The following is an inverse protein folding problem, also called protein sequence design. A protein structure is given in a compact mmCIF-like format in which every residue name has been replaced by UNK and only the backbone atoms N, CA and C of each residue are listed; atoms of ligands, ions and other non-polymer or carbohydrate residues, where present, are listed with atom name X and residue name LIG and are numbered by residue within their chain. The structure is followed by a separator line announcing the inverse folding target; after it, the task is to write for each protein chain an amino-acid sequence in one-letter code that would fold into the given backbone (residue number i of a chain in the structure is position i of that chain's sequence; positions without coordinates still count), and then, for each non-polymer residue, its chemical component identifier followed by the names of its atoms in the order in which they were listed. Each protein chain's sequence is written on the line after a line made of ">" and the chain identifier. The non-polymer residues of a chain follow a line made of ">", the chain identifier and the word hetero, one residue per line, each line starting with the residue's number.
data_IF_335257823161
#
_entry.id   IF_335257823161
#
_cell.length_a   1.000
_cell.length_b   1.000
_cell.length_c   1.000
_cell.angle_alpha   90.00
_cell.angle_beta   90.00
_cell.angle_gamma   90.00
#
_symmetry.space_group_name_H-M   'P 1'
#
loop_
_entity.id
_entity.type
_entity.pdbx_description
1 polymer ?
#
# COMPACT_ATOMS: atom_id res chain seq x y z
N UNK A 1 11.31 0.26 9.93
CA UNK A 1 10.95 1.15 8.51
C UNK A 1 9.86 1.77 8.94
N UNK A 2 10.58 3.15 8.72
CA UNK A 2 9.26 5.00 9.18
C UNK A 2 8.61 4.96 7.62
N UNK A 3 7.50 5.41 7.98
CA UNK A 3 6.95 6.23 6.93
C UNK A 3 7.25 7.22 6.36
N UNK A 4 7.65 7.81 5.27
CA UNK A 4 7.95 9.29 4.96
C UNK A 4 6.41 9.90 4.19
N UNK A 5 5.77 9.43 4.07
CA UNK A 5 4.44 9.79 3.65
C UNK A 5 3.47 9.04 2.82
N UNK A 6 2.37 8.61 2.96
CA UNK A 6 1.62 8.04 1.97
C UNK A 6 0.06 8.87 1.67
N UNK A 7 -0.27 8.80 0.33
CA UNK A 7 -1.52 9.41 -0.45
C UNK A 7 -2.33 8.79 -0.94
N UNK A 8 -3.62 8.83 -1.10
CA UNK A 8 -4.58 8.35 -2.01
C UNK A 8 -4.96 9.56 -2.90
N UNK A 9 -4.68 8.84 -4.09
CA UNK A 9 -5.05 9.79 -5.59
C UNK A 9 -6.18 9.60 -5.38
N UNK A 10 -7.36 8.72 -5.16
CA UNK A 10 -8.85 8.46 -5.23
C UNK A 10 -8.87 7.64 -3.90
N UNK A 11 -10.32 7.94 -3.09
CA UNK A 11 -10.32 7.13 -2.28
C UNK A 11 -10.25 7.71 -1.01
N UNK A 12 -11.10 7.19 0.09
CA UNK A 12 -10.55 7.60 1.42
C UNK A 12 -9.86 6.66 2.27
N UNK A 13 -9.05 6.75 3.16
CA UNK A 13 -8.93 6.18 4.21
C UNK A 13 -10.11 6.00 5.08
N UNK A 14 -9.93 4.25 5.17
CA UNK A 14 -11.15 4.01 6.30
C UNK A 14 -10.45 4.36 7.66
N UNK A 15 -11.55 5.03 8.40
CA UNK A 15 -11.66 5.54 9.82
C UNK A 15 -10.68 4.62 10.51
N UNK A 16 -9.21 5.57 10.93
CA UNK A 16 -8.09 4.47 11.87
C UNK A 16 -7.41 3.33 11.10
N UNK A 17 -7.50 3.78 10.12
CA UNK A 17 -6.51 2.59 9.16
C UNK A 17 -5.36 3.51 8.41
N UNK A 18 -4.68 4.00 8.71
CA UNK A 18 -3.95 4.63 8.01
C UNK A 18 -2.59 3.79 7.63
N UNK A 19 -1.94 4.07 6.99
CA UNK A 19 0.02 3.44 6.72
C UNK A 19 0.31 3.69 8.22
N UNK A 20 0.84 2.80 8.48
CA UNK A 20 2.02 2.88 9.87
C UNK A 20 2.64 3.54 9.73
N UNK A 21 2.88 4.03 11.26
CA UNK A 21 4.10 5.70 11.48
C UNK A 21 5.53 4.68 11.23
N UNK A 22 5.93 3.59 12.15
CA UNK A 22 7.06 2.73 12.21
C UNK A 22 6.05 1.16 11.79
N UNK A 23 6.96 0.08 10.91
CA UNK A 23 6.84 -1.06 10.93
C UNK A 23 7.68 -1.80 11.25
N UNK A 24 8.09 -2.20 12.73
CA UNK A 24 9.54 -2.94 13.39
C UNK A 24 9.76 -4.08 12.02
N UNK A 25 11.12 -4.47 12.51
CA UNK A 25 11.49 -5.44 11.99
C UNK A 25 10.98 -7.15 12.19
N UNK A 26 10.96 -7.49 11.50
CA UNK A 26 9.86 -9.12 11.67
C UNK A 26 8.32 -8.49 11.55
N UNK A 27 7.68 -7.47 11.64
CA UNK A 27 6.38 -7.52 12.20
C UNK A 27 5.92 -7.17 10.92
N UNK A 28 4.66 -6.87 11.10
CA UNK A 28 3.56 -6.39 9.78
C UNK A 28 2.63 -4.97 10.49
N UNK A 29 2.07 -4.76 9.37
CA UNK A 29 1.32 -3.56 9.56
C UNK A 29 -0.31 -3.56 8.74
N UNK A 30 -0.74 -3.16 8.98
CA UNK A 30 -2.40 -3.02 8.14
C UNK A 30 -2.82 -1.61 7.74
N UNK A 31 -3.42 -1.15 7.06
CA UNK A 31 -4.16 -0.47 6.57
C UNK A 31 -5.18 -0.39 5.54
N UNK A 32 -6.13 0.45 5.45
CA UNK A 32 -7.27 0.96 4.31
C UNK A 32 -7.61 1.77 4.00
N UNK A 33 -7.61 1.51 2.31
CA UNK A 33 -8.78 2.66 1.88
C UNK A 33 -10.37 2.30 1.05
N UNK A 34 -10.71 2.79 1.18
CA UNK A 34 -12.29 2.54 0.25
C UNK A 34 -12.69 4.46 -0.67
N UNK A 35 -13.40 3.44 -1.54
CA UNK A 35 -14.16 4.31 -2.56
C UNK A 35 -14.95 5.18 -2.05
N UNK A 36 -15.04 6.43 -2.18
CA UNK A 36 -15.74 7.96 -1.43
C UNK A 36 -16.93 8.35 -2.78
N UNK A 37 -16.56 7.75 -3.90
CA UNK A 37 -17.26 8.49 -4.88
C UNK A 37 -18.17 7.52 -5.73
N UNK A 38 -18.97 8.78 -6.46
CA UNK A 38 -19.79 7.40 -7.09
C UNK A 38 -18.65 6.91 -8.79
N UNK A 39 -18.81 5.88 -9.33
CA UNK A 39 -18.49 5.17 -9.89
C UNK A 39 -16.54 5.08 -10.03
N UNK A 40 -15.95 5.06 -8.60
CA UNK A 40 -14.65 5.55 -8.32
C UNK A 40 -14.14 4.61 -7.92
N UNK A 41 -12.67 4.40 -7.62
CA UNK A 41 -12.12 3.68 -7.32
C UNK A 41 -11.33 3.82 -5.90
N UNK A 42 -10.49 2.78 -5.70
CA UNK A 42 -9.68 3.30 -4.79
C UNK A 42 -7.87 3.69 -5.35
N UNK A 43 -7.51 4.06 -5.19
CA UNK A 43 -5.80 4.25 -5.35
C UNK A 43 -5.02 5.44 -5.12
N UNK A 44 -3.61 4.71 -4.68
CA UNK A 44 -2.94 5.17 -3.46
C UNK A 44 -1.27 4.97 -3.59
N UNK A 45 -0.39 5.53 -2.41
CA UNK A 45 0.79 4.77 -2.57
C UNK A 45 0.87 5.19 -1.02
N UNK A 46 2.37 4.33 -0.70
CA UNK A 46 2.99 4.92 0.80
C UNK A 46 4.43 4.68 0.44
N UNK A 47 5.19 5.37 0.81
CA UNK A 47 6.58 5.67 1.13
C UNK A 47 7.35 4.96 2.56
N UNK A 48 8.40 3.94 2.77
CA UNK A 48 8.52 3.57 3.81
C UNK A 48 10.36 3.79 3.46
N UNK A 49 11.47 4.33 4.79
CA UNK A 49 12.09 4.47 4.94
C UNK A 49 13.32 3.29 5.90
N UNK A 50 14.09 2.95 5.29
CA UNK A 50 14.80 2.22 6.07
C UNK A 50 16.27 2.77 6.21
N UNK A 51 16.91 2.25 6.92
CA UNK A 51 18.74 2.30 6.79
C UNK A 51 19.17 2.11 5.94
N UNK A 52 18.87 1.06 5.01
CA UNK A 52 19.09 0.85 3.88
C UNK A 52 18.94 1.19 2.59
N UNK A 53 17.85 1.90 2.94
CA UNK A 53 16.96 2.56 1.34
C UNK A 53 15.38 2.31 1.57
N UNK A 54 14.93 2.95 0.30
CA UNK A 54 13.34 3.31 0.05
C UNK A 54 12.88 2.43 -0.05
N UNK A 55 11.15 2.24 0.89
CA UNK A 55 9.90 0.63 0.10
C UNK A 55 8.97 1.77 -0.37
N UNK A 56 8.68 1.29 -1.66
CA UNK A 56 7.47 2.31 -2.42
C UNK A 56 6.58 0.90 -2.52
N UNK A 57 5.16 1.47 -2.50
CA UNK A 57 3.74 0.59 -2.40
C UNK A 57 3.09 1.53 -3.24
N UNK A 58 2.79 0.52 -4.12
CA UNK A 58 1.04 1.51 -5.08
C UNK A 58 0.15 0.65 -4.83
N UNK A 59 -0.95 1.17 -4.99
CA UNK A 59 -1.95 -0.13 -5.34
C UNK A 59 -2.68 1.09 -6.30
N UNK A 60 -3.83 0.38 -7.08
CA UNK A 60 -5.09 0.86 -7.85
C UNK A 60 -5.72 -0.02 -7.76
N UNK A 61 -6.86 0.43 -7.23
CA UNK A 61 -8.25 -1.29 -7.39
C UNK A 61 -9.55 0.06 -8.02
N UNK A 62 -9.79 -0.37 -9.12
CA UNK A 62 -10.10 0.67 -10.40
C UNK A 62 -11.97 0.54 -10.19
N UNK A 63 -13.17 1.26 -10.42
CA UNK A 63 -14.48 0.91 -10.21
C UNK A 63 -14.40 -0.41 -11.48
N UNK A 64 -14.08 0.40 -12.61
CA UNK A 64 -14.21 -0.83 -13.45
C UNK A 64 -12.39 -0.94 -14.23
N UNK A 65 -11.81 -2.43 -14.40
CA UNK A 65 -10.93 -2.65 -14.65
C UNK A 65 -10.75 -3.97 -13.88
N UNK A 66 -9.21 -3.97 -13.92
CA UNK A 66 -7.91 -5.09 -12.79
C UNK A 66 -7.33 -3.80 -12.51
N UNK A 67 -7.07 -4.70 -11.20
CA UNK A 67 -6.22 -4.31 -9.68
C UNK A 67 -4.99 -4.46 -10.23
N UNK A 68 -4.23 -3.37 -10.03
CA UNK A 68 -2.75 -3.08 -10.44
C UNK A 68 -2.42 -2.53 -8.69
N UNK A 69 -1.04 -2.76 -9.02
CA UNK A 69 -0.03 -2.87 -7.41
C UNK A 69 1.54 -2.63 -7.70
N UNK A 70 2.05 -2.05 -7.24
CA UNK A 70 3.90 -1.68 -7.60
C UNK A 70 4.46 -1.93 -6.00
N UNK A 71 5.13 -2.69 -6.09
CA UNK A 71 6.13 -2.71 -4.60
C UNK A 71 7.65 -2.33 -5.48
N UNK A 72 8.39 -1.55 -4.81
CA UNK A 72 9.86 -1.71 -5.22
C UNK A 72 10.66 -1.73 -3.59
N UNK A 73 11.58 -1.82 -3.32
CA UNK A 73 12.13 -1.78 -2.11
C UNK A 73 13.90 -1.26 -3.26
N UNK A 74 14.98 -0.71 -2.38
CA UNK A 74 16.02 -0.75 -2.54
C UNK A 74 17.20 -0.99 -1.21
N UNK A 75 18.61 -0.45 -1.36
CA UNK A 75 19.39 -1.29 -0.81
C UNK A 75 19.81 -2.68 -0.63
N UNK A 76 19.55 -2.94 -1.58
CA UNK A 76 19.56 -4.79 -1.46
C UNK A 76 18.69 -5.72 -1.10
N UNK A 77 17.54 -5.04 -0.84
CA UNK A 77 16.54 -5.42 -0.60
C UNK A 77 15.32 -5.62 -1.57
N UNK A 78 14.02 -7.04 -1.67
CA UNK A 78 13.08 -7.42 -2.66
C UNK A 78 12.18 -6.91 -1.60
N UNK A 79 11.21 -6.58 -2.95
CA UNK A 79 9.93 -6.57 -2.36
C UNK A 79 8.97 -7.46 -3.46
N UNK A 80 8.12 -8.58 -2.52
CA UNK A 80 7.20 -9.74 -2.65
C UNK A 80 5.80 -9.00 -3.11
N UNK A 81 4.84 -9.47 -3.35
CA UNK A 81 3.48 -8.97 -3.54
C UNK A 81 2.58 -10.29 -3.54
N UNK A 82 1.47 -10.36 -2.99
CA UNK A 82 0.56 -12.00 -2.69
C UNK A 82 -0.71 -10.80 -2.80
N UNK A 83 -1.56 -11.40 -3.36
CA UNK A 83 -3.08 -11.46 -2.97
C UNK A 83 -3.86 -10.36 -4.23
N UNK A 84 -4.48 -9.57 -3.67
CA UNK A 84 -4.88 -8.31 -4.21
C UNK A 84 -6.10 -8.86 -5.62
N UNK A 85 -6.95 -9.97 -5.40
CA UNK A 85 -8.06 -9.64 -6.57
C UNK A 85 -9.32 -9.52 -5.76
N UNK A 86 -10.45 -8.80 -6.36
CA UNK A 86 -11.79 -9.01 -6.55
C UNK A 86 -11.81 -7.38 -5.92
N UNK A 87 -13.15 -7.20 -5.80
CA UNK A 87 -13.47 -5.51 -5.02
C UNK A 87 -12.78 -5.13 -4.37
N UNK A 88 -13.56 -6.12 -3.09
CA UNK A 88 -12.85 -6.22 -1.71
C UNK A 88 -11.59 -7.09 -1.78
N UNK A 89 -10.40 -6.16 -2.50
CA UNK A 89 -9.24 -6.98 -2.07
C UNK A 89 -8.03 -6.56 -0.61
N UNK A 90 -8.13 -7.79 -0.58
CA UNK A 90 -6.57 -7.85 0.06
C UNK A 90 -5.25 -8.04 -0.22
N UNK A 91 -4.37 -7.74 -0.14
CA UNK A 91 -2.84 -7.52 -0.44
C UNK A 91 -2.19 -7.90 0.33
N UNK A 92 -0.76 -8.72 0.38
CA UNK A 92 -0.04 -8.25 1.00
C UNK A 92 1.65 -7.90 0.15
N UNK A 93 2.18 -7.36 1.12
CA UNK A 93 3.42 -6.70 0.46
C UNK A 93 4.70 -7.14 1.07
N UNK A 94 5.39 -8.01 1.14
CA UNK A 94 6.68 -8.55 1.95
C UNK A 94 8.23 -8.02 1.22
N UNK A 95 8.96 -7.66 2.33
CA UNK A 95 10.24 -6.97 2.13
C UNK A 95 11.18 -7.96 2.87
N UNK A 96 12.14 -8.44 1.62
CA UNK A 96 13.29 -9.36 2.07
C UNK A 96 14.80 -8.11 1.96
#
# INVERSE_FOLDING_TARGET
>A
MTRKWASLTHGEWQANSYPAEVIGAWSSAAWQSQSDGFATGTEGEAVYVTNYGEIYVKWNNPYVGSNSYTCTASGGHSCERSGGSGNNASVTFTVR
#
